data_IF_780290709475
#
_entry.id   IF_780290709475
#
_cell.length_a   1.000
_cell.length_b   1.000
_cell.length_c   1.000
_cell.angle_alpha   90.00
_cell.angle_beta   90.00
_cell.angle_gamma   90.00
#
_symmetry.space_group_name_H-M   'P 1'
#
loop_
_entity.id
_entity.type
_entity.pdbx_description
1 polymer ?
#
# COMPACT_ATOMS: atom_id res chain seq x y z
N UNK A 1 -11.21 42.27 -30.61
CA UNK A 1 -10.06 41.50 -30.95
C UNK A 1 -11.25 40.46 -29.65
N UNK A 2 -11.53 39.58 -30.58
CA UNK A 2 -12.64 38.32 -30.12
C UNK A 2 -11.46 37.12 -30.02
N UNK A 3 -10.37 36.76 -29.06
CA UNK A 3 -9.72 35.43 -29.26
C UNK A 3 -11.20 34.35 -29.83
N UNK A 4 -10.43 33.64 -30.50
CA UNK A 4 -11.11 31.85 -30.75
C UNK A 4 -11.76 31.48 -29.65
N UNK A 5 -12.82 30.56 -29.32
CA UNK A 5 -12.90 29.78 -27.90
C UNK A 5 -11.99 29.06 -28.13
N UNK A 6 -11.43 28.90 -26.89
CA UNK A 6 -10.46 27.72 -27.19
C UNK A 6 -11.38 26.50 -26.99
N UNK A 7 -10.95 25.10 -27.62
CA UNK A 7 -11.74 23.69 -28.15
C UNK A 7 -11.75 23.14 -26.70
N UNK A 8 -12.78 22.79 -26.26
CA UNK A 8 -12.76 22.02 -24.90
C UNK A 8 -11.57 20.97 -24.43
N UNK A 9 -10.97 21.54 -23.40
CA UNK A 9 -9.97 20.44 -22.57
C UNK A 9 -10.47 19.54 -23.13
N UNK A 10 -10.60 18.35 -23.80
CA UNK A 10 -10.14 17.11 -24.28
C UNK A 10 -9.53 15.89 -23.32
N UNK A 11 -10.64 15.42 -22.27
CA UNK A 11 -9.57 14.65 -20.97
C UNK A 11 -9.25 13.06 -22.22
N UNK A 12 -8.49 12.78 -22.35
CA UNK A 12 -7.50 11.78 -23.43
C UNK A 12 -8.04 10.62 -22.53
N UNK A 13 -9.16 9.33 -22.91
CA UNK A 13 -9.18 8.63 -22.01
C UNK A 13 -8.03 7.16 -22.43
N UNK A 14 -6.77 7.86 -22.75
CA UNK A 14 -6.52 6.60 -23.35
C UNK A 14 -5.47 5.74 -22.72
N UNK A 15 -6.09 5.61 -21.23
CA UNK A 15 -5.37 4.44 -20.21
C UNK A 15 -4.21 4.84 -19.75
N UNK A 16 -3.85 3.88 -18.24
CA UNK A 16 -2.22 3.89 -17.61
C UNK A 16 -1.37 3.89 -19.03
N UNK A 17 -0.49 4.12 -18.62
CA UNK A 17 1.11 3.72 -19.07
C UNK A 17 0.98 2.55 -18.94
N UNK A 18 1.40 1.91 -20.21
CA UNK A 18 1.22 0.33 -20.61
C UNK A 18 2.33 -0.64 -19.73
N UNK A 19 3.55 0.41 -19.05
CA UNK A 19 3.76 -0.12 -17.75
C UNK A 19 3.27 -0.39 -16.41
N UNK A 20 2.57 -0.02 -16.42
CA UNK A 20 1.73 -0.41 -15.03
C UNK A 20 0.01 -1.16 -15.37
N UNK A 21 -0.42 -1.21 -16.90
CA UNK A 21 -1.17 -2.09 -16.76
C UNK A 21 -1.21 -3.88 -16.39
N UNK A 22 -0.30 -4.09 -16.62
CA UNK A 22 -0.19 -5.46 -15.85
C UNK A 22 -0.15 -5.48 -14.38
N UNK A 23 0.10 -4.59 -13.86
CA UNK A 23 -0.15 -4.53 -12.03
C UNK A 23 -1.43 -4.11 -12.10
N UNK A 24 -1.51 -2.60 -12.51
CA UNK A 24 -3.39 -2.73 -12.19
C UNK A 24 -4.48 -3.84 -12.52
N UNK A 25 -4.24 -4.48 -13.67
CA UNK A 25 -5.14 -5.42 -13.90
C UNK A 25 -4.56 -6.61 -13.12
N UNK A 26 -3.49 -6.72 -12.52
CA UNK A 26 -3.43 -7.93 -11.64
C UNK A 26 -3.80 -7.37 -10.57
N UNK A 27 -3.65 -6.70 -9.87
CA UNK A 27 -4.42 -5.59 -8.33
C UNK A 27 -5.83 -5.57 -8.54
N UNK A 28 -6.15 -5.55 -9.66
CA UNK A 28 -8.06 -5.30 -9.44
C UNK A 28 -8.77 -6.34 -9.82
N UNK A 29 -8.19 -7.23 -9.93
CA UNK A 29 -8.72 -8.87 -10.32
C UNK A 29 -9.71 -8.96 -9.17
N UNK A 30 -10.69 -9.49 -9.60
CA UNK A 30 -11.55 -10.15 -8.53
C UNK A 30 -11.56 -9.34 -7.08
N UNK A 31 -11.36 -7.85 -7.92
CA UNK A 31 -11.28 -6.73 -6.55
C UNK A 31 -13.13 -6.67 -5.67
N UNK A 32 -13.25 -6.77 -4.43
CA UNK A 32 -14.20 -6.84 -3.63
C UNK A 32 -14.07 -5.84 -2.52
N UNK A 33 -15.44 -5.14 -2.55
CA UNK A 33 -15.53 -4.67 -1.01
C UNK A 33 -14.91 -3.22 -1.29
N UNK A 34 -14.70 -2.57 0.26
CA UNK A 34 -13.85 -1.77 0.17
C UNK A 34 -14.25 -0.41 -0.30
N UNK A 35 -15.71 -0.30 0.20
CA UNK A 35 -16.72 0.78 -0.37
C UNK A 35 -16.02 1.71 1.14
N UNK A 36 -16.08 1.60 2.38
CA UNK A 36 -15.50 2.75 3.13
C UNK A 36 -14.55 3.60 2.72
N UNK A 37 -13.53 3.02 1.73
CA UNK A 37 -12.40 3.82 1.50
C UNK A 37 -12.46 4.80 0.66
N UNK A 38 -13.30 4.28 -0.60
CA UNK A 38 -14.03 5.00 -1.93
C UNK A 38 -15.27 6.05 -1.12
N UNK A 39 -16.00 5.69 -0.25
CA UNK A 39 -16.99 7.02 0.78
C UNK A 39 -15.95 7.77 0.84
N UNK A 40 -14.81 7.39 1.93
CA UNK A 40 -13.83 8.42 2.27
C UNK A 40 -13.04 9.39 1.36
N UNK A 41 -13.02 8.82 0.30
CA UNK A 41 -12.13 9.68 -1.25
C UNK A 41 -13.02 10.46 -1.45
N UNK A 42 -14.16 9.44 -1.49
CA UNK A 42 -15.23 10.89 -2.38
C UNK A 42 -15.97 11.88 -1.26
N UNK A 43 -16.09 11.66 -0.25
CA UNK A 43 -16.14 12.86 1.14
C UNK A 43 -15.34 13.87 0.96
N UNK A 44 -13.74 13.49 0.81
CA UNK A 44 -12.71 13.78 0.88
C UNK A 44 -12.45 14.97 -0.34
N UNK A 45 -12.93 14.60 -1.45
CA UNK A 45 -12.82 14.89 -2.91
C UNK A 45 -13.89 15.70 -2.93
N UNK A 46 -14.89 16.00 -2.21
CA UNK A 46 -16.40 16.74 -1.88
C UNK A 46 -16.09 18.03 -1.08
N UNK A 47 -15.31 17.87 0.00
CA UNK A 47 -15.31 18.54 1.33
C UNK A 47 -13.92 19.75 0.76
N UNK A 48 -13.21 19.05 -0.09
CA UNK A 48 -11.90 20.40 0.14
C UNK A 48 -11.97 20.42 -1.72
N UNK A 49 -11.57 21.21 -1.86
CA UNK A 49 -10.45 22.08 -3.61
C UNK A 49 -9.95 21.33 -4.01
N UNK A 50 -8.88 20.80 -2.95
CA UNK A 50 -7.64 20.59 -3.01
C UNK A 50 -6.65 19.46 -1.87
N UNK A 51 -5.85 18.36 -2.09
CA UNK A 51 -5.10 17.78 -0.57
C UNK A 51 -4.70 16.82 -0.99
N UNK A 52 -4.29 16.27 0.28
CA UNK A 52 -3.41 14.85 -0.34
C UNK A 52 -4.73 13.94 0.58
N UNK A 53 -4.68 12.53 -0.09
CA UNK A 53 -5.53 11.57 0.77
C UNK A 53 -4.20 10.49 0.82
N UNK A 54 -4.51 10.01 1.96
CA UNK A 54 -3.35 8.89 2.19
C UNK A 54 -4.12 7.88 2.84
N UNK A 55 -4.04 6.34 1.92
CA UNK A 55 -4.52 5.27 2.88
C UNK A 55 -3.52 4.32 3.32
N UNK A 56 -3.19 4.10 4.58
CA UNK A 56 -2.16 3.35 5.11
C UNK A 56 -3.09 1.76 5.64
N UNK A 57 -2.21 1.19 6.16
CA UNK A 57 -2.18 -0.47 6.48
C UNK A 57 -0.83 -1.09 6.62
N UNK A 58 -1.14 -2.20 7.46
CA UNK A 58 -0.47 -3.06 7.58
C UNK A 58 0.13 -3.94 6.12
N UNK A 59 1.53 -4.46 5.52
CA UNK A 59 1.52 -5.43 4.44
C UNK A 59 0.36 -6.43 4.67
N UNK A 60 0.04 -6.51 3.25
CA UNK A 60 -0.61 -7.51 2.60
C UNK A 60 -2.48 -6.80 2.76
N UNK A 61 -3.03 -5.64 3.40
CA UNK A 61 -4.06 -4.99 3.86
C UNK A 61 -4.89 -4.60 2.38
N UNK A 62 -4.37 -4.83 1.36
CA UNK A 62 -4.95 -4.47 0.13
C UNK A 62 -4.96 -3.22 -0.05
N UNK A 63 -3.81 -2.45 0.08
CA UNK A 63 -3.62 -0.74 -0.07
C UNK A 63 -3.87 -0.49 -1.59
N UNK A 64 -3.00 -1.28 -2.57
CA UNK A 64 -2.37 -1.62 -4.03
C UNK A 64 -3.53 -2.24 -4.62
N UNK A 65 -4.57 -2.85 -4.21
CA UNK A 65 -5.46 -2.99 -4.89
C UNK A 65 -6.88 -2.02 -4.92
N UNK A 66 -6.63 -0.86 -3.97
CA UNK A 66 -7.78 -0.03 -3.94
C UNK A 66 -7.11 0.74 -4.84
N UNK A 67 -6.37 1.45 -4.76
CA UNK A 67 -5.84 2.05 -6.09
C UNK A 67 -5.52 1.79 -7.49
N UNK A 68 -5.36 0.38 -8.02
CA UNK A 68 -5.42 -0.46 -8.82
C UNK A 68 -6.68 -0.01 -9.77
N UNK A 69 -8.07 -0.37 -8.31
CA UNK A 69 -9.50 -0.55 -8.54
C UNK A 69 -9.77 0.96 -9.00
N UNK A 70 -9.56 2.03 -8.14
CA UNK A 70 -9.99 3.51 -8.12
C UNK A 70 -9.46 3.98 -9.60
N UNK A 71 -8.00 3.32 -10.43
CA UNK A 71 -7.96 3.82 -11.52
C UNK A 71 -8.41 2.97 -12.56
N UNK A 72 -8.69 2.03 -12.58
CA UNK A 72 -9.70 1.01 -13.70
C UNK A 72 -11.02 1.75 -13.56
N UNK A 73 -11.15 2.13 -12.92
CA UNK A 73 -13.19 3.07 -12.64
C UNK A 73 -12.57 4.14 -13.07
N UNK A 74 -11.36 4.78 -13.02
CA UNK A 74 -11.07 6.12 -13.56
C UNK A 74 -10.01 6.24 -14.32
N UNK A 75 -10.03 5.96 -15.68
CA UNK A 75 -8.84 5.81 -16.33
C UNK A 75 -8.40 7.03 -16.89
N UNK A 76 -8.52 8.66 -16.02
CA UNK A 76 -8.12 9.66 -16.81
C UNK A 76 -7.67 10.32 -15.51
N UNK A 77 -7.20 9.11 -14.43
CA UNK A 77 -6.59 9.31 -13.06
C UNK A 77 -5.22 9.32 -13.43
N UNK A 78 -4.39 9.98 -12.97
CA UNK A 78 -2.89 9.64 -13.51
C UNK A 78 -2.32 8.46 -12.46
N UNK A 79 -1.71 7.36 -12.93
CA UNK A 79 -1.33 6.18 -11.65
C UNK A 79 0.28 6.36 -12.29
N UNK A 80 0.81 5.89 -10.59
CA UNK A 80 2.48 5.89 -10.63
C UNK A 80 2.61 4.70 -9.33
N UNK A 81 3.22 3.71 -9.80
CA UNK A 81 3.72 2.81 -8.75
C UNK A 81 5.15 2.56 -8.61
N UNK A 82 5.58 3.01 -7.27
CA UNK A 82 6.70 3.28 -6.26
C UNK A 82 7.80 1.60 -6.64
N UNK A 83 6.75 0.13 -6.60
CA UNK A 83 7.04 -0.87 -5.92
C UNK A 83 8.20 -1.77 -7.37
N UNK A 84 7.42 -1.10 -8.73
CA UNK A 84 8.14 -1.52 -9.94
C UNK A 84 9.26 -1.13 -10.16
N UNK A 85 10.35 -1.98 -10.64
CA UNK A 85 11.35 -1.75 -10.50
C UNK A 85 12.13 -0.69 -11.41
N UNK A 86 13.28 0.15 -10.91
CA UNK A 86 13.47 1.24 -11.37
C UNK A 86 12.77 2.39 -11.17
N UNK A 87 11.39 2.45 -10.52
CA UNK A 87 10.18 3.52 -10.51
C UNK A 87 10.63 3.95 -8.93
N UNK A 88 11.66 3.66 -8.41
CA UNK A 88 11.68 4.20 -6.95
C UNK A 88 12.37 5.43 -6.96
N UNK A 89 12.69 5.90 -7.70
CA UNK A 89 13.34 7.52 -8.07
C UNK A 89 12.43 8.72 -8.23
N UNK A 90 13.02 9.82 -8.26
CA UNK A 90 12.10 11.09 -8.10
C UNK A 90 12.66 11.40 -9.19
N UNK A 91 13.93 10.92 -10.21
CA UNK A 91 13.58 11.39 -11.24
C UNK A 91 12.59 10.47 -12.23
N UNK A 92 12.55 9.62 -12.56
CA UNK A 92 11.77 8.73 -13.19
C UNK A 92 10.56 8.78 -12.60
N UNK A 93 10.15 9.29 -11.04
CA UNK A 93 8.41 10.13 -11.06
C UNK A 93 8.19 10.76 -12.03
N UNK A 94 9.11 12.18 -11.76
CA UNK A 94 8.96 13.41 -12.25
C UNK A 94 8.65 13.25 -13.70
N UNK A 95 9.50 12.77 -14.38
CA UNK A 95 9.25 12.03 -15.66
C UNK A 95 7.98 11.76 -16.28
N UNK A 96 7.48 10.51 -15.55
CA UNK A 96 6.51 9.55 -15.48
C UNK A 96 5.27 10.34 -15.83
N UNK A 97 5.17 11.37 -14.01
CA UNK A 97 3.94 11.94 -14.33
C UNK A 97 3.86 12.75 -15.15
N UNK A 98 5.05 13.71 -15.69
CA UNK A 98 4.64 14.71 -17.11
C UNK A 98 4.24 14.21 -17.95
N UNK A 99 4.50 13.19 -18.65
CA UNK A 99 4.60 12.34 -19.15
C UNK A 99 2.62 12.04 -19.26
N UNK A 100 2.64 11.26 -18.52
CA UNK A 100 1.06 11.56 -18.09
C UNK A 100 -0.15 12.11 -17.94
N UNK A 101 0.35 13.73 -17.52
CA UNK A 101 0.12 14.57 -17.20
C UNK A 101 -0.70 15.60 -18.57
N UNK A 102 0.72 15.43 -20.04
CA UNK A 102 0.80 16.00 -20.86
C UNK A 102 -0.55 15.46 -21.68
N UNK A 103 -0.01 13.71 -21.69
CA UNK A 103 -0.80 13.03 -22.74
C UNK A 103 -2.57 13.08 -22.31
N UNK A 104 -2.85 12.94 -20.78
CA UNK A 104 -3.86 12.93 -20.49
C UNK A 104 -4.96 14.19 -20.42
N UNK A 105 -4.11 15.58 -20.88
CA UNK A 105 -4.79 16.86 -20.56
C UNK A 105 -4.37 17.33 -22.30
N UNK A 106 -3.28 16.64 -23.20
CA UNK A 106 -3.20 17.17 -24.40
C UNK A 106 -3.00 18.59 -24.73
N UNK A 107 -1.77 18.81 -23.79
CA UNK A 107 -0.68 19.72 -23.80
C UNK A 107 0.38 19.85 -24.91
N UNK A 108 -0.10 20.61 -25.83
CA UNK A 108 0.59 21.35 -27.21
C UNK A 108 1.88 21.83 -26.48
N UNK A 109 3.16 21.55 -26.97
CA UNK A 109 4.42 22.65 -26.49
C UNK A 109 5.34 22.73 -25.16
N UNK A 110 5.68 21.70 -24.78
CA UNK A 110 7.05 21.58 -24.04
C UNK A 110 8.27 20.81 -24.56
N UNK A 111 9.12 21.67 -25.09
CA UNK A 111 10.46 20.88 -24.97
C UNK A 111 10.87 19.74 -24.32
N UNK A 112 10.52 18.77 -24.80
CA UNK A 112 11.23 17.22 -24.02
C UNK A 112 12.89 17.12 -23.52
N UNK A 113 13.60 18.78 -23.73
CA UNK A 113 14.37 18.40 -22.37
C UNK A 113 14.71 18.01 -21.72
N UNK A 114 14.35 16.65 -20.54
CA UNK A 114 14.60 16.65 -19.20
C UNK A 114 13.15 17.43 -18.07
N UNK A 115 12.25 16.64 -18.23
CA UNK A 115 11.16 16.88 -17.05
C UNK A 115 11.83 17.24 -15.41
N UNK A 116 12.02 18.41 -15.14
CA UNK A 116 12.30 18.44 -13.89
C UNK A 116 11.37 18.61 -12.59
N UNK A 117 11.55 18.96 -11.41
CA UNK A 117 10.71 19.48 -10.76
C UNK A 117 9.63 20.80 -10.78
N UNK A 118 10.68 21.97 -11.31
CA UNK A 118 10.17 23.05 -11.84
C UNK A 118 8.84 22.61 -13.17
N UNK A 119 9.14 21.70 -13.92
CA UNK A 119 8.28 21.30 -14.86
C UNK A 119 6.93 20.56 -14.55
N UNK A 120 7.17 19.58 -13.12
CA UNK A 120 5.95 18.99 -12.46
C UNK A 120 5.07 20.29 -11.84
N UNK A 121 5.50 21.16 -11.16
CA UNK A 121 4.97 21.81 -11.04
C UNK A 121 4.55 23.20 -11.62
N UNK A 122 4.66 22.89 -12.42
CA UNK A 122 4.44 24.12 -13.70
C UNK A 122 3.51 23.31 -14.58
N UNK A 123 3.01 22.09 -14.72
CA UNK A 123 2.03 21.38 -15.34
C UNK A 123 1.05 21.32 -14.48
N UNK A 124 1.18 21.00 -12.96
CA UNK A 124 0.10 21.08 -12.03
C UNK A 124 -0.48 22.31 -12.17
N UNK A 125 0.04 23.17 -12.07
CA UNK A 125 -0.93 25.09 -12.14
C UNK A 125 -1.53 25.44 -13.17
N UNK A 126 -0.46 24.78 -14.62
CA UNK A 126 -1.28 25.14 -15.76
C UNK A 126 -2.50 24.22 -16.11
N UNK A 127 -2.52 23.17 -15.54
CA UNK A 127 -3.96 22.14 -15.44
C UNK A 127 -4.61 22.71 -14.90
N UNK A 128 -4.06 23.24 -13.49
CA UNK A 128 -5.69 23.50 -12.29
C UNK A 128 -5.80 24.65 -12.76
N UNK A 129 -5.50 25.67 -13.56
CA UNK A 129 -5.88 27.06 -14.20
C UNK A 129 -6.74 26.71 -15.19
N UNK A 130 -7.19 25.35 -15.97
CA UNK A 130 -7.55 25.18 -16.94
C UNK A 130 -8.93 24.20 -16.64
N UNK A 131 -8.84 24.25 -15.75
CA UNK A 131 -10.05 23.05 -15.26
C UNK A 131 -11.10 23.36 -14.83
N UNK A 132 -12.01 22.48 -15.80
CA UNK A 132 -13.48 23.37 -15.55
C UNK A 132 -13.94 23.03 -14.27
N UNK A 133 -15.39 23.53 -13.62
CA UNK A 133 -15.47 23.45 -12.19
C UNK A 133 -15.84 22.40 -11.36
N UNK A 134 -16.58 21.18 -12.13
CA UNK A 134 -16.50 19.79 -11.78
C UNK A 134 -15.24 18.63 -12.20
N UNK A 135 -14.06 19.46 -12.90
CA UNK A 135 -13.07 18.48 -13.51
C UNK A 135 -11.86 18.66 -12.07
N UNK A 136 -11.11 17.77 -11.95
CA UNK A 136 -10.36 17.28 -10.81
C UNK A 136 -9.08 16.66 -11.55
N UNK A 137 -7.76 17.17 -11.29
CA UNK A 137 -6.75 16.25 -11.21
C UNK A 137 -6.54 15.41 -10.50
N UNK A 138 -6.55 14.30 -9.95
CA UNK A 138 -6.34 13.41 -9.60
C UNK A 138 -5.37 12.19 -10.14
N UNK A 139 -3.86 12.41 -8.95
CA UNK A 139 -2.42 11.79 -8.85
C UNK A 139 -2.70 10.30 -7.79
N UNK A 140 -2.48 9.63 -8.72
CA UNK A 140 -2.31 8.46 -7.64
C UNK A 140 -0.48 7.49 -7.19
N UNK A 141 -0.41 7.53 -6.32
CA UNK A 141 0.98 6.78 -5.93
C UNK A 141 0.83 5.93 -5.30
N UNK A 142 1.30 4.68 -5.37
CA UNK A 142 1.06 3.39 -5.04
C UNK A 142 2.48 2.83 -4.27
N UNK A 143 2.39 2.74 -3.09
CA UNK A 143 3.87 2.59 -2.40
C UNK A 143 4.82 3.67 -2.25
N UNK A 144 3.84 4.69 -1.48
CA UNK A 144 5.47 5.56 -1.61
C UNK A 144 6.16 5.58 -0.26
N UNK A 145 6.14 4.69 0.56
CA UNK A 145 7.04 4.01 1.39
C UNK A 145 8.53 3.50 0.95
N UNK A 146 8.52 3.51 -0.32
CA UNK A 146 9.50 2.31 -1.27
C UNK A 146 10.26 3.11 -1.83
N UNK A 147 10.05 4.39 -2.15
CA UNK A 147 10.87 5.96 -2.20
C UNK A 147 12.22 5.41 -1.39
N UNK A 148 13.31 5.57 -2.83
CA UNK A 148 14.79 5.50 -2.72
C UNK A 148 15.32 6.78 -1.79
N UNK A 149 15.05 6.93 -0.93
CA UNK A 149 15.61 8.11 -0.31
C UNK A 149 16.65 8.68 -0.36
N UNK A 150 17.89 8.06 -1.02
CA UNK A 150 19.44 8.39 -1.23
C UNK A 150 19.17 8.87 -2.51
N UNK A 151 17.91 9.26 -3.54
CA UNK A 151 18.16 9.63 -4.74
C UNK A 151 17.86 10.80 -4.66
N UNK A 152 17.40 11.50 -3.51
CA UNK A 152 16.87 12.85 -3.53
C UNK A 152 17.48 13.65 -2.26
N UNK A 153 17.37 14.80 -2.35
CA UNK A 153 18.49 15.89 -1.74
C UNK A 153 17.62 15.73 -0.03
N UNK A 154 18.19 15.70 1.08
CA UNK A 154 17.73 15.35 2.33
C UNK A 154 16.95 16.96 2.96
N UNK A 155 16.38 16.16 3.29
CA UNK A 155 15.24 17.14 4.01
C UNK A 155 13.91 17.73 2.96
N UNK A 156 14.10 17.14 1.73
CA UNK A 156 12.99 17.72 0.90
C UNK A 156 11.96 16.98 1.20
N UNK A 157 11.02 17.10 0.57
CA UNK A 157 9.64 16.07 0.13
C UNK A 157 9.72 15.13 -0.07
N UNK A 158 8.66 14.01 -0.16
CA UNK A 158 8.92 12.82 -0.99
C UNK A 158 8.87 13.05 -2.20
N UNK A 159 9.35 12.35 -3.17
CA UNK A 159 9.49 12.87 -4.34
C UNK A 159 9.50 14.64 -5.35
N UNK A 160 9.65 14.96 -3.99
CA UNK A 160 9.58 16.33 -4.23
C UNK A 160 8.06 16.86 -4.02
N UNK A 161 6.88 16.44 -4.08
CA UNK A 161 5.69 16.83 -3.99
C UNK A 161 5.33 18.19 -3.73
N UNK A 162 4.51 18.73 -4.16
CA UNK A 162 4.57 20.09 -3.80
C UNK A 162 3.58 20.46 -2.09
N UNK A 163 4.32 20.81 -1.08
CA UNK A 163 3.85 21.55 -0.31
C UNK A 163 2.37 22.39 -0.46
N UNK A 164 2.22 23.12 -1.17
CA UNK A 164 0.49 23.62 -1.54
C UNK A 164 0.97 23.03 -2.90
N UNK A 165 -0.92 23.03 -3.14
CA UNK A 165 -1.38 22.77 -4.07
C UNK A 165 -2.14 23.74 -5.00
N UNK A 166 -2.91 23.67 -6.08
CA UNK A 166 -3.76 24.17 -6.33
C UNK A 166 -4.79 24.29 -6.41
N UNK A 167 -5.71 24.24 -7.05
CA UNK A 167 -7.74 24.47 -6.61
C UNK A 167 -7.64 23.35 -7.66
N UNK A 168 -8.53 22.28 -7.36
CA UNK A 168 -8.70 21.42 -8.26
C UNK A 168 -7.82 19.90 -8.19
N UNK A 169 -6.73 20.02 -7.41
CA UNK A 169 -5.32 19.19 -7.51
C UNK A 169 -5.37 18.11 -6.33
N UNK A 170 -5.69 16.97 -6.56
CA UNK A 170 -5.73 16.06 -5.68
C UNK A 170 -4.69 14.58 -5.58
N UNK A 171 -4.16 14.36 -4.69
CA UNK A 171 -3.10 12.88 -4.84
C UNK A 171 -3.60 11.90 -3.40
N UNK A 172 -3.63 10.94 -3.98
CA UNK A 172 -3.98 9.75 -3.24
C UNK A 172 -3.05 8.99 -3.19
N UNK A 173 -2.56 8.69 -2.14
CA UNK A 173 -1.40 7.96 -1.81
C UNK A 173 -1.48 6.41 -1.01
N UNK A 174 -0.63 5.49 -1.33
CA UNK A 174 -0.88 4.32 -0.44
C UNK A 174 0.36 4.44 -0.09
N UNK A 175 0.48 4.08 1.54
CA UNK A 175 1.71 3.93 2.38
C UNK A 175 1.71 2.54 3.25
N UNK A 176 3.26 2.26 3.47
CA UNK A 176 2.90 1.68 5.38
C UNK A 176 2.89 2.55 6.14
N UNK A 177 2.43 1.56 7.14
CA UNK A 177 2.41 2.83 8.67
C UNK A 177 3.72 3.03 9.03
N UNK A 178 3.84 3.90 9.27
CA UNK A 178 5.09 5.23 9.44
C UNK A 178 4.36 5.80 11.09
N UNK A 179 6.06 6.29 11.54
CA UNK A 179 6.19 7.46 12.82
C UNK A 179 6.14 8.99 12.54
N UNK A 180 4.99 9.22 12.84
CA UNK A 180 4.29 10.77 12.10
C UNK A 180 5.66 11.46 12.12
N UNK A 181 6.65 12.07 13.03
CA UNK A 181 7.73 12.41 12.47
C UNK A 181 8.94 12.21 11.73
N UNK A 182 8.61 10.62 11.45
CA UNK A 182 9.05 9.91 10.03
C UNK A 182 8.66 10.15 8.58
N UNK A 183 7.02 11.18 9.05
CA UNK A 183 6.41 10.69 7.93
C UNK A 183 7.05 11.24 6.16
N UNK A 184 7.70 11.56 6.47
CA UNK A 184 8.74 12.52 5.14
C UNK A 184 7.65 13.23 4.05
N UNK A 185 6.24 13.26 4.28
CA UNK A 185 5.56 13.89 3.81
C UNK A 185 5.25 15.47 3.87
N UNK A 186 6.09 16.99 3.56
CA UNK A 186 6.08 17.75 4.17
C UNK A 186 4.84 18.81 3.67
N UNK A 187 3.41 18.78 4.08
CA UNK A 187 1.99 19.24 3.17
C UNK A 187 1.86 20.33 3.95
N UNK A 188 1.15 21.36 3.52
CA UNK A 188 0.28 22.84 3.89
C UNK A 188 -1.07 23.20 3.03
N UNK A 189 -1.46 21.98 2.80
CA UNK A 189 -3.02 21.61 2.27
C UNK A 189 -3.53 20.76 2.79
N UNK A 190 -4.79 20.52 2.96
CA UNK A 190 -5.65 19.97 3.54
C UNK A 190 -5.37 18.07 3.19
N UNK A 191 -5.26 17.84 4.30
CA UNK A 191 -4.73 16.04 4.21
C UNK A 191 -5.85 15.25 5.10
N UNK A 192 -5.54 14.00 4.73
CA UNK A 192 -6.66 13.04 5.47
C UNK A 192 -5.65 11.88 4.92
N UNK A 193 -5.78 11.31 6.32
CA UNK A 193 -4.86 9.84 6.49
C UNK A 193 -5.90 8.44 6.73
N UNK A 194 -6.36 7.77 6.07
CA UNK A 194 -7.30 6.92 6.00
C UNK A 194 -6.78 5.64 6.69
N UNK A 195 -6.39 5.03 8.08
CA UNK A 195 -5.64 3.82 8.43
C UNK A 195 -6.82 2.57 8.35
N UNK A 196 -6.38 1.76 7.45
CA UNK A 196 -7.35 0.41 6.91
C UNK A 196 -7.44 0.11 8.81
N UNK A 197 -6.17 -0.44 9.42
CA UNK A 197 -6.36 -1.22 10.63
C UNK A 197 -7.17 -0.37 11.31
N UNK A 198 -7.83 0.33 11.09
CA UNK A 198 -8.79 1.22 12.52
C UNK A 198 -10.38 0.89 11.92
N UNK A 199 -10.67 -0.17 10.81
CA UNK A 199 -11.57 -0.67 10.00
C UNK A 199 -11.89 -2.31 9.97
N UNK A 200 -11.55 -2.19 11.67
CA UNK A 200 -11.55 -3.99 11.26
C UNK A 200 -13.24 -4.50 11.01
N UNK A 201 -14.18 -3.93 11.53
CA UNK A 201 -15.01 -4.82 11.13
C UNK A 201 -15.84 -4.67 9.51
N UNK A 202 -15.72 -3.78 8.73
CA UNK A 202 -15.39 -3.26 7.67
C UNK A 202 -14.88 -4.22 6.81
N UNK A 203 -13.38 -4.56 6.88
CA UNK A 203 -12.43 -5.18 6.84
C UNK A 203 -12.68 -6.83 6.83
N UNK A 204 -13.10 -6.77 7.72
CA UNK A 204 -13.41 -8.65 8.06
C UNK A 204 -14.77 -9.12 7.05
N UNK A 205 -15.63 -7.92 7.02
CA UNK A 205 -16.48 -8.36 6.03
C UNK A 205 -16.55 -8.39 4.62
N UNK A 206 -15.59 -7.74 4.75
CA UNK A 206 -14.83 -7.42 3.03
C UNK A 206 -14.53 -9.15 2.49
N UNK A 207 -13.54 -9.53 3.47
CA UNK A 207 -12.93 -10.74 3.42
C UNK A 207 -13.31 -11.83 3.37
N UNK A 208 -15.23 -11.73 4.52
CA UNK A 208 -15.55 -12.78 4.75
C UNK A 208 -16.55 -12.96 2.65
N UNK A 209 -16.84 -11.62 2.45
CA UNK A 209 -17.33 -11.64 0.89
C UNK A 209 -16.44 -12.12 -0.27
N UNK A 210 -14.86 -11.85 -0.15
CA UNK A 210 -14.16 -12.25 -1.02
C UNK A 210 -14.40 -13.87 -1.14
N UNK A 211 -14.00 -14.27 0.13
CA UNK A 211 -13.92 -16.13 0.34
C UNK A 211 -14.91 -16.46 -0.12
N UNK A 212 -16.04 -16.02 -0.13
CA UNK A 212 -17.52 -16.72 -0.71
C UNK A 212 -17.45 -16.64 -1.89
N UNK A 213 -17.06 -15.37 -2.29
CA UNK A 213 -17.35 -15.48 -3.94
C UNK A 213 -16.04 -16.30 -4.45
N UNK A 214 -15.08 -16.39 -4.08
CA UNK A 214 -13.93 -17.20 -4.54
C UNK A 214 -14.09 -18.69 -4.54
N UNK A 215 -14.55 -19.02 -3.89
CA UNK A 215 -15.06 -20.48 -3.57
C UNK A 215 -16.35 -20.62 -4.18
N UNK A 216 -17.01 -19.72 -4.84
CA UNK A 216 -18.21 -20.16 -6.26
C UNK A 216 -17.03 -19.76 -7.61
N UNK A 217 -16.00 -19.72 -8.03
CA UNK A 217 -15.14 -19.33 -9.02
C UNK A 217 -15.20 -20.88 -9.22
N UNK A 218 -15.01 -21.08 -10.76
CA UNK A 218 -14.69 -22.81 -11.52
C UNK A 218 -13.70 -23.04 -11.37
N UNK A 219 -12.88 -22.58 -10.80
CA UNK A 219 -11.51 -23.48 -10.38
C UNK A 219 -11.36 -24.34 -9.44
N UNK A 220 -12.23 -23.80 -8.22
CA UNK A 220 -12.08 -24.34 -6.95
C UNK A 220 -13.20 -25.49 -6.66
N UNK A 221 -14.19 -25.27 -7.50
CA UNK A 221 -15.53 -25.85 -7.69
C UNK A 221 -15.21 -27.66 -7.27
N UNK A 222 -14.65 -28.53 -8.23
CA UNK A 222 -13.65 -29.52 -7.84
C UNK A 222 -13.16 -29.87 -6.54
N UNK A 223 -11.97 -29.13 -6.19
CA UNK A 223 -11.38 -29.26 -4.74
C UNK A 223 -12.58 -29.48 -3.77
N UNK A 224 -13.73 -27.83 -3.54
CA UNK A 224 -14.77 -27.96 -2.90
C UNK A 224 -15.93 -29.33 -2.66
N UNK A 225 -16.11 -29.59 -4.24
CA UNK A 225 -16.84 -30.69 -3.92
C UNK A 225 -15.99 -31.90 -3.55
N UNK A 226 -14.33 -32.08 -4.01
CA UNK A 226 -14.00 -33.39 -3.58
C UNK A 226 -13.86 -33.44 -2.22
N UNK A 227 -13.54 -32.58 -1.18
CA UNK A 227 -13.47 -32.27 -0.07
C UNK A 227 -14.68 -32.75 1.14
N UNK A 228 -15.73 -31.80 0.20
CA UNK A 228 -16.79 -31.99 0.79
C UNK A 228 -16.84 -30.70 1.72
N UNK A 229 -16.29 -29.60 1.42
CA UNK A 229 -16.63 -28.65 2.27
C UNK A 229 -17.92 -27.39 2.63
N UNK A 230 -17.85 -27.75 4.13
CA UNK A 230 -18.68 -26.75 4.28
C UNK A 230 -18.39 -25.38 3.93
N UNK A 231 -18.77 -23.91 3.47
CA UNK A 231 -18.67 -23.34 2.83
C UNK A 231 -18.58 -21.93 3.73
N UNK A 232 -19.36 -22.12 5.05
CA UNK A 232 -19.72 -21.42 5.99
C UNK A 232 -18.45 -22.07 7.04
N UNK A 233 -18.36 -22.78 7.30
CA UNK A 233 -17.03 -23.30 7.97
C UNK A 233 -15.73 -22.63 7.85
N UNK A 234 -15.37 -23.12 6.47
CA UNK A 234 -14.09 -22.62 6.31
C UNK A 234 -14.12 -21.72 5.94
N UNK A 235 -15.30 -20.42 5.13
CA UNK A 235 -15.21 -19.62 5.31
C UNK A 235 -15.21 -18.46 6.41
N UNK A 236 -15.31 -19.00 7.81
CA UNK A 236 -15.10 -18.17 8.93
C UNK A 236 -13.92 -18.54 9.54
N UNK A 237 -13.34 -19.61 9.09
CA UNK A 237 -12.34 -20.37 10.01
C UNK A 237 -10.95 -19.84 8.84
N UNK A 238 -10.69 -19.73 7.91
CA UNK A 238 -9.96 -19.00 7.17
C UNK A 238 -9.92 -17.39 7.32
N UNK A 239 -11.28 -16.58 7.27
CA UNK A 239 -11.49 -15.09 7.65
C UNK A 239 -10.95 -14.61 9.18
N UNK A 240 -10.88 -15.78 9.92
CA UNK A 240 -9.91 -15.45 11.44
C UNK A 240 -9.01 -16.07 11.20
N UNK A 241 -7.98 -16.70 10.67
CA UNK A 241 -6.43 -16.96 10.64
C UNK A 241 -5.91 -15.88 9.65
N UNK A 242 -6.99 -15.28 9.10
CA UNK A 242 -6.29 -13.90 8.34
C UNK A 242 -5.31 -13.02 8.88
N UNK A 243 -6.38 -12.42 9.86
CA UNK A 243 -6.22 -11.45 10.86
C UNK A 243 -6.50 -10.26 9.88
N UNK A 244 -7.43 -10.24 9.24
CA UNK A 244 -7.57 -8.97 8.35
C UNK A 244 -6.48 -9.11 6.76
N UNK A 245 -6.13 -9.77 6.42
CA UNK A 245 -4.52 -10.43 5.61
C UNK A 245 -5.13 -10.53 4.52
N UNK A 246 -5.16 -9.65 3.10
CA UNK A 246 -5.92 -9.69 2.12
C UNK A 246 -4.85 -10.72 1.06
N UNK A 247 -3.58 -10.57 1.67
CA UNK A 247 -2.32 -11.23 0.68
C UNK A 247 -2.18 -12.94 1.66
N UNK A 248 -2.56 -12.91 2.42
CA UNK A 248 -2.87 -14.10 3.23
C UNK A 248 -3.69 -14.89 2.43
N UNK A 249 -4.92 -14.71 2.41
CA UNK A 249 -5.90 -14.92 1.87
C UNK A 249 -6.26 -15.05 0.47
N UNK A 250 -5.46 -14.43 -0.32
CA UNK A 250 -5.43 -14.22 -2.00
C UNK A 250 -4.45 -15.52 -2.57
N UNK A 251 -3.27 -15.51 -1.70
CA UNK A 251 -1.95 -16.77 -1.41
C UNK A 251 -2.77 -17.93 -1.45
N UNK A 252 -3.29 -17.96 0.21
CA UNK A 252 -4.01 -19.29 0.05
C UNK A 252 -5.02 -19.94 -0.64
N UNK A 253 -5.62 -18.98 -1.20
CA UNK A 253 -7.23 -19.02 -2.13
C UNK A 253 -6.49 -19.70 -3.60
N UNK A 254 -5.38 -18.80 -3.98
CA UNK A 254 -4.73 -18.99 -5.25
C UNK A 254 -3.98 -20.66 -5.72
N UNK A 255 -3.21 -21.01 -3.84
CA UNK A 255 -3.11 -21.96 -3.84
C UNK A 255 -3.49 -23.68 -3.32
N UNK A 256 -4.75 -23.25 -3.88
CA UNK A 256 -5.88 -23.99 -3.33
C UNK A 256 -6.27 -24.54 -4.92
N UNK A 257 -6.80 -23.27 -5.56
CA UNK A 257 -7.03 -23.13 -7.68
C UNK A 257 -5.75 -24.10 -8.04
N UNK A 258 -4.17 -24.37 -8.08
CA UNK A 258 -3.33 -25.02 -8.30
C UNK A 258 -2.82 -25.87 -8.01
N UNK A 259 -3.94 -26.66 -6.96
CA UNK A 259 -4.12 -27.75 -6.41
C UNK A 259 -2.39 -28.27 -5.28
N UNK A 260 -2.04 -26.86 -4.86
CA UNK A 260 -0.80 -27.53 -3.66
C UNK A 260 -1.76 -27.83 -2.24
N UNK A 261 -3.25 -28.11 -2.32
CA UNK A 261 -3.91 -28.70 -1.10
C UNK A 261 -4.56 -29.99 -1.74
N UNK A 262 -3.56 -30.90 -1.69
CA UNK A 262 -4.33 -32.26 -2.60
C UNK A 262 -5.14 -33.35 -1.25
N UNK A 263 -4.93 -32.74 0.28
CA UNK A 263 -5.65 -33.17 1.32
C UNK A 263 -6.46 -32.23 1.35
N UNK A 264 -7.47 -32.93 2.59
CA UNK A 264 -8.10 -31.40 3.26
C UNK A 264 -7.13 -30.58 3.97
N UNK A 265 -7.56 -29.12 3.23
CA UNK A 265 -6.44 -28.15 3.88
C UNK A 265 -5.96 -28.26 5.93
N UNK A 266 -4.71 -28.50 5.85
CA UNK A 266 -3.74 -28.21 6.75
C UNK A 266 -3.14 -27.19 7.13
N UNK A 267 -3.50 -26.00 8.40
CA UNK A 267 -2.92 -25.18 8.47
C UNK A 267 -1.68 -24.56 8.27
N UNK A 268 -0.87 -25.91 8.66
CA UNK A 268 0.65 -25.58 8.91
C UNK A 268 1.49 -25.22 7.48
N UNK A 269 1.01 -25.96 6.56
CA UNK A 269 1.72 -25.49 5.18
C UNK A 269 1.69 -23.92 4.64
N UNK A 270 2.71 -23.59 4.25
CA UNK A 270 2.67 -22.22 4.25
C UNK A 270 2.57 -22.41 2.46
N UNK A 271 1.65 -21.49 1.11
CA UNK A 271 2.05 -21.85 0.05
C UNK A 271 3.66 -21.00 -0.67
N UNK A 272 3.62 -21.62 -1.63
CA UNK A 272 5.37 -20.92 -2.26
C UNK A 272 4.94 -18.73 -2.18
N UNK A 273 4.20 -18.77 -2.90
CA UNK A 273 3.87 -17.34 -3.43
C UNK A 273 3.91 -16.90 -1.40
N UNK A 274 3.08 -17.05 -0.63
CA UNK A 274 2.84 -16.61 0.75
C UNK A 274 4.60 -16.68 0.82
N UNK A 275 5.17 -17.58 1.07
CA UNK A 275 6.43 -18.16 1.66
C UNK A 275 7.69 -16.88 1.15
N UNK A 276 7.59 -16.94 -0.45
CA UNK A 276 8.08 -15.76 -0.82
C UNK A 276 7.37 -14.49 -0.55
N UNK A 277 6.73 -13.90 -0.09
CA UNK A 277 6.52 -13.26 0.31
C UNK A 277 7.00 -12.09 1.70
N UNK A 278 6.89 -13.85 2.55
CA UNK A 278 7.33 -13.58 3.30
C UNK A 278 9.31 -13.46 3.83
N UNK A 279 9.54 -13.80 2.54
CA UNK A 279 10.99 -14.24 2.35
C UNK A 279 11.10 -12.39 2.38
N UNK A 280 10.68 -12.32 1.10
CA UNK A 280 11.10 -10.50 0.75
C UNK A 280 11.02 -9.51 2.17
N UNK A 281 9.95 -9.75 3.04
CA UNK A 281 9.98 -8.84 4.28
C UNK A 281 11.06 -9.14 5.06
N UNK A 282 11.70 -10.46 5.03
CA UNK A 282 12.81 -11.04 6.33
C UNK A 282 13.72 -10.24 5.45
N UNK A 283 14.31 -10.29 4.39
CA UNK A 283 15.72 -9.63 3.72
C UNK A 283 15.40 -8.10 4.67
N UNK A 284 14.32 -7.67 3.34
CA UNK A 284 14.22 -5.60 4.26
C UNK A 284 14.44 -5.17 5.81
N UNK A 285 13.72 -6.77 6.61
CA UNK A 285 13.92 -6.43 7.76
C UNK A 285 15.87 -6.48 8.26
N UNK A 286 16.47 -7.78 7.79
CA UNK A 286 17.51 -7.65 7.37
C UNK A 286 18.63 -6.95 7.36
N UNK A 287 18.66 -5.93 5.94
CA UNK A 287 19.23 -4.77 5.63
C UNK A 287 18.86 -3.55 6.11
N UNK A 288 17.84 -3.40 7.11
CA UNK A 288 17.16 -2.06 7.81
C UNK A 288 17.73 -1.87 8.90
N UNK A 289 18.62 -2.76 9.42
CA UNK A 289 19.62 -2.34 10.61
C UNK A 289 21.22 -2.37 10.43
N UNK A 290 21.84 -1.84 11.18
CA UNK A 290 23.25 -1.43 10.68
C UNK A 290 24.06 -3.06 11.88
N UNK A 291 23.34 -2.71 13.02
CA UNK A 291 24.03 -4.22 13.72
C UNK A 291 22.89 -5.48 13.94
N UNK A 292 23.42 -6.56 12.85
CA UNK A 292 22.91 -7.43 12.65
C UNK A 292 22.76 -8.27 13.70
N UNK A 293 23.73 -8.57 14.60
CA UNK A 293 23.46 -9.40 15.60
C UNK A 293 22.69 -8.74 16.88
N UNK A 294 22.91 -7.49 17.36
CA UNK A 294 21.86 -7.07 18.25
C UNK A 294 20.08 -7.07 17.02
N UNK A 295 19.97 -6.51 16.14
CA UNK A 295 19.25 -6.49 15.74
C UNK A 295 18.33 -8.29 15.89
N UNK A 296 19.23 -9.15 15.26
CA UNK A 296 18.43 -10.81 15.39
C UNK A 296 18.06 -11.33 16.78
N UNK A 297 19.33 -10.40 17.62
CA UNK A 297 18.53 -10.71 19.64
C UNK A 297 17.33 -9.66 19.80
N UNK A 298 16.61 -8.76 19.25
CA UNK A 298 15.67 -8.36 19.43
C UNK A 298 14.51 -9.51 18.38
N UNK A 299 14.52 -9.38 17.42
CA UNK A 299 13.82 -10.27 16.45
C UNK A 299 13.70 -11.44 17.23
N UNK A 300 14.51 -12.38 17.91
CA UNK A 300 14.36 -13.65 19.16
C UNK A 300 13.25 -13.55 19.82
N UNK A 301 13.56 -12.76 20.71
CA UNK A 301 12.62 -12.01 21.54
C UNK A 301 11.11 -11.59 20.65
N UNK A 302 10.48 -10.82 19.99
CA UNK A 302 9.54 -10.96 19.38
C UNK A 302 8.94 -12.03 19.39
N UNK A 303 9.40 -12.82 18.14
CA UNK A 303 9.23 -14.15 17.69
C UNK A 303 9.04 -15.26 19.06
N UNK A 304 9.32 -15.11 19.87
CA UNK A 304 9.37 -16.45 21.42
C UNK A 304 8.59 -15.66 22.04
N UNK A 305 7.94 -14.28 21.90
CA UNK A 305 6.78 -13.71 22.87
C UNK A 305 5.52 -14.05 22.28
N UNK A 306 5.21 -13.84 21.22
CA UNK A 306 4.07 -14.00 20.12
C UNK A 306 2.73 -12.75 20.57
N UNK A 307 3.23 -12.26 21.54
CA UNK A 307 2.24 -11.46 22.00
C UNK A 307 2.89 -10.09 21.90
N UNK A 308 1.72 -8.58 21.89
CA UNK A 308 2.37 -7.49 21.91
C UNK A 308 3.49 -7.61 23.29
N UNK A 309 4.67 -7.11 23.06
CA UNK A 309 5.33 -6.53 23.91
C UNK A 309 6.36 -4.93 23.92
N UNK A 310 6.23 -4.55 25.21
CA UNK A 310 7.26 -3.28 25.16
C UNK A 310 8.37 -3.09 25.06
N UNK A 311 9.17 -2.10 25.00
CA UNK A 311 10.25 -1.98 24.73
C UNK A 311 11.38 -1.59 26.06
N UNK A 312 10.95 -1.46 26.87
CA UNK A 312 10.98 -1.68 28.56
C UNK A 312 11.40 -3.47 28.76
N UNK A 313 10.34 -4.25 28.60
CA UNK A 313 10.55 -5.74 28.53
C UNK A 313 11.69 -6.15 27.60
N UNK A 314 11.87 -5.78 26.67
CA UNK A 314 12.45 -6.51 25.52
C UNK A 314 13.95 -5.64 25.89
N UNK A 315 14.05 -4.61 26.91
CA UNK A 315 15.09 -4.14 27.15
C UNK A 315 15.80 -5.21 28.57
N UNK A 316 14.80 -5.19 28.97
CA UNK A 316 14.97 -6.26 30.16
C UNK A 316 15.39 -7.02 29.79
N UNK A 317 14.73 -7.97 28.55
CA UNK A 317 15.14 -9.61 28.20
C UNK A 317 16.58 -9.98 28.30
N UNK A 318 17.12 -8.63 26.89
CA UNK A 318 18.48 -8.59 26.39
C UNK A 318 19.07 -8.11 27.06
N UNK A 319 18.88 -7.26 28.63
CA UNK A 319 20.14 -6.54 29.13
C UNK A 319 20.74 -5.30 28.50
N UNK A 320 19.81 -5.02 27.60
CA UNK A 320 20.21 -3.56 26.86
C UNK A 320 19.47 -2.46 26.98
N UNK A 321 20.11 -0.82 26.49
CA UNK A 321 19.34 0.10 25.86
C UNK A 321 17.98 0.35 25.73
N UNK A 322 16.86 1.05 26.16
CA UNK A 322 15.51 1.06 25.10
C UNK A 322 16.02 1.68 24.43
N UNK A 323 17.13 2.48 23.99
CA UNK A 323 16.84 3.59 22.80
C UNK A 323 17.37 2.43 21.46
N UNK A 324 18.33 1.69 21.95
CA UNK A 324 19.07 0.49 20.84
C UNK A 324 17.44 -0.05 20.80
N UNK A 325 16.81 -1.12 21.28
CA UNK A 325 15.70 -1.12 20.94
C UNK A 325 14.40 -0.40 20.24
N UNK A 326 14.43 0.61 20.70
CA UNK A 326 13.40 1.47 19.80
C UNK A 326 14.04 1.95 18.83
N UNK A 327 15.37 2.15 18.30
CA UNK A 327 15.85 2.35 16.63
C UNK A 327 15.67 1.10 15.58
N UNK A 328 16.10 -0.64 16.68
CA UNK A 328 15.63 -1.64 15.79
C UNK A 328 14.48 -1.78 15.50
N UNK A 329 13.27 -1.39 16.53
CA UNK A 329 12.02 -1.14 16.13
C UNK A 329 11.06 -0.35 15.45
N UNK A 330 11.74 0.77 15.36
CA UNK A 330 11.40 1.76 14.56
C UNK A 330 12.33 1.96 12.71
N UNK A 331 13.21 1.00 12.55
CA UNK A 331 13.26 0.53 11.47
C UNK A 331 12.31 -0.38 11.00
N UNK A 332 11.91 -1.18 11.94
CA UNK A 332 10.94 -2.12 11.71
C UNK A 332 9.50 -1.79 11.58
N UNK A 333 9.25 -1.05 11.72
CA UNK A 333 7.98 -0.20 11.68
C UNK A 333 6.88 -0.41 10.81
N UNK A 334 7.50 -0.72 9.99
CA UNK A 334 6.59 -1.29 8.38
C UNK A 334 6.01 -2.34 8.65
N UNK A 335 6.34 -3.49 9.68
CA UNK A 335 6.37 -4.48 9.83
C UNK A 335 5.76 -5.09 11.00
N UNK A 336 5.85 -3.94 11.43
CA UNK A 336 5.15 -4.14 12.94
C UNK A 336 3.65 -3.41 13.55
N UNK A 337 3.36 -4.04 14.13
CA UNK A 337 1.55 -3.42 14.89
C UNK A 337 2.12 -2.64 16.30
N UNK A 338 1.90 -1.34 16.34
CA UNK A 338 2.18 -0.60 17.27
C UNK A 338 0.81 -0.03 18.05
N UNK A 339 0.66 -0.69 19.62
CA UNK A 339 -0.41 0.02 20.49
C UNK A 339 0.41 0.39 21.69
N UNK A 340 -0.74 2.22 22.07
CA UNK A 340 -0.12 2.43 23.19
C UNK A 340 -1.37 1.39 24.40
N UNK A 341 -0.80 1.02 25.36
CA UNK A 341 -1.71 0.23 26.45
C UNK A 341 -1.12 0.85 27.84
N UNK A 342 -1.61 1.87 28.31
CA UNK A 342 -1.76 2.34 29.64
C UNK A 342 -0.55 2.89 29.78
N UNK A 343 -0.33 3.71 28.35
CA UNK A 343 0.95 4.67 28.75
C UNK A 343 2.15 4.33 27.98
N UNK A 344 2.29 2.78 28.29
CA UNK A 344 3.25 2.62 27.64
C UNK A 344 3.09 1.70 26.10
N UNK A 345 3.72 1.79 24.96
CA UNK A 345 4.06 1.45 23.72
C UNK A 345 4.37 -0.04 23.67
N UNK A 346 3.38 -0.74 22.60
CA UNK A 346 3.80 -2.25 22.50
C UNK A 346 4.04 -2.76 20.92
N UNK A 347 4.71 -3.40 20.84
CA UNK A 347 5.15 -3.78 19.28
C UNK A 347 4.70 -5.40 19.44
N UNK A 348 4.42 -6.16 17.85
CA UNK A 348 3.88 -7.03 17.70
C UNK A 348 3.92 -7.42 16.20
N UNK A 349 4.54 -8.24 15.10
CA UNK A 349 4.31 -8.52 14.01
C UNK A 349 2.97 -8.36 13.42
N UNK A 350 2.90 -7.47 12.70
CA UNK A 350 1.86 -7.30 11.77
C UNK A 350 0.83 -8.59 10.98
N UNK A 351 1.03 -9.66 11.32
CA UNK A 351 0.33 -10.97 11.06
C UNK A 351 0.97 -12.21 12.02
N UNK A 352 0.20 -12.83 12.46
CA UNK A 352 0.85 -13.99 13.13
C UNK A 352 1.48 -15.41 12.65
N UNK A 353 0.66 -15.49 11.40
CA UNK A 353 1.85 -16.59 10.29
C UNK A 353 2.96 -15.76 9.72
N UNK A 354 3.31 -14.70 9.96
CA UNK A 354 4.55 -14.04 9.35
C UNK A 354 5.58 -14.13 10.96
N UNK A 355 5.20 -14.41 12.14
CA UNK A 355 5.93 -14.60 13.14
C UNK A 355 6.37 -15.83 13.55
N UNK A 356 5.21 -16.39 12.92
CA UNK A 356 5.86 -18.14 13.19
C UNK A 356 6.50 -18.78 12.03
N UNK A 357 6.53 -18.20 10.64
CA UNK A 357 7.51 -18.28 9.75
C UNK A 357 8.76 -17.59 10.21
N UNK A 358 8.89 -16.80 10.58
CA UNK A 358 10.23 -16.41 11.27
C UNK A 358 10.61 -17.12 12.17
N UNK A 359 9.72 -17.60 13.38
CA UNK A 359 10.04 -18.61 14.08
C UNK A 359 10.87 -19.91 13.60
N UNK A 360 10.46 -20.94 12.84
CA UNK A 360 10.97 -21.70 11.96
C UNK A 360 12.09 -21.36 11.06
N UNK A 361 12.23 -20.51 11.00
CA UNK A 361 13.58 -19.92 10.17
C UNK A 361 14.43 -19.32 11.03
N UNK A 362 14.43 -19.12 12.34
CA UNK A 362 15.38 -18.79 13.18
C UNK A 362 16.06 -20.28 13.95
N UNK A 363 15.26 -20.84 14.02
CA UNK A 363 15.09 -22.47 15.01
C UNK A 363 16.32 -23.24 14.11
N UNK A 364 16.26 -23.26 12.42
CA UNK A 364 17.05 -23.52 11.18
C UNK A 364 18.40 -22.87 11.09
#
# INVERSE_FOLDING_TARGET
MNSPPKPPNTINSRGHPTEFEPIIQAKSHNFIGREFVFTAIHEFLHRYRQGYFTITGPPGSGKSAILAKYATDNPHVVYYNVELEGKNRAEEFISNICTQLIEIFAIDNLPVETFNITSLHQLIQQISDELEPQQKLIITIDGLDRIDRNSQSPGTNLFYLPRYLPDGVYFLLTRRPFLREKSGLLIETPSHILNLADHSESNQQDIQTYIQQYLNHEDIKPWRNHHQINEQEFCTSLAAKSENNFMYISQILAAISEGFYPESWQYNQIPPGLEAYYQQHWQKMKAANQDEEFSQSVLKVLVQQQQPISVEAIAEILNADEFDIEEVLENWFEFLTHQQISGAEYYSFYHTNFCKWLANKLET
#
